data_IF_448240746460
#
_entry.id   IF_448240746460
#
_cell.length_a   1.000
_cell.length_b   1.000
_cell.length_c   1.000
_cell.angle_alpha   90.00
_cell.angle_beta   90.00
_cell.angle_gamma   90.00
#
_symmetry.space_group_name_H-M   'P 1'
#
loop_
_entity.id
_entity.type
_entity.pdbx_description
1 polymer ?
#
# COMPACT_ATOMS: atom_id res chain seq x y z
N UNK A 1 -4.05 7.30 -22.39
CA UNK A 1 -2.59 7.11 -22.22
C UNK A 1 -1.83 6.15 -21.66
N UNK A 2 -1.05 5.31 -22.45
CA UNK A 2 -0.81 4.31 -21.86
C UNK A 2 0.48 4.42 -20.20
N UNK A 3 -0.01 3.01 -19.67
CA UNK A 3 0.72 3.33 -18.30
C UNK A 3 2.29 3.57 -18.26
N UNK A 4 3.11 3.52 -19.47
CA UNK A 4 4.24 4.04 -19.08
C UNK A 4 4.04 5.54 -19.35
N UNK A 5 3.41 6.13 -20.50
CA UNK A 5 2.88 7.82 -20.38
C UNK A 5 2.91 8.80 -18.84
N UNK A 6 1.69 7.83 -18.20
CA UNK A 6 1.03 8.26 -17.18
C UNK A 6 1.83 8.37 -15.70
N UNK A 7 2.75 7.11 -15.86
CA UNK A 7 3.99 6.79 -14.56
C UNK A 7 4.98 7.88 -14.75
N UNK A 8 5.33 8.36 -15.93
CA UNK A 8 6.59 9.21 -15.97
C UNK A 8 6.25 10.81 -15.97
N UNK A 9 4.71 11.00 -15.40
CA UNK A 9 4.09 12.01 -15.00
C UNK A 9 3.87 12.18 -13.11
N UNK A 10 3.92 11.22 -13.36
CA UNK A 10 3.59 11.05 -11.35
C UNK A 10 4.78 11.92 -10.96
N UNK A 11 4.52 12.15 -9.39
CA UNK A 11 5.48 13.08 -8.74
C UNK A 11 5.88 12.17 -7.74
N UNK A 12 7.85 12.12 -7.54
CA UNK A 12 8.32 11.29 -6.44
C UNK A 12 8.49 11.69 -5.63
N UNK A 13 7.79 11.22 -4.32
CA UNK A 13 7.46 11.42 -3.13
C UNK A 13 8.12 10.88 -1.86
N UNK A 14 9.05 9.77 -2.19
CA UNK A 14 10.20 9.64 -1.80
C UNK A 14 9.33 8.64 -0.72
N UNK A 15 10.07 8.53 0.57
CA UNK A 15 9.50 8.02 2.13
C UNK A 15 8.44 8.40 2.85
N UNK A 16 7.66 8.10 3.17
CA UNK A 16 5.96 8.40 3.58
C UNK A 16 6.15 7.58 4.73
N UNK A 17 5.14 7.85 5.78
CA UNK A 17 4.05 7.20 6.63
C UNK A 17 2.57 7.21 6.46
N UNK A 18 1.96 6.17 6.61
CA UNK A 18 0.74 5.94 6.70
C UNK A 18 -0.21 6.43 8.09
N UNK A 19 -1.59 7.06 7.80
CA UNK A 19 -2.82 7.04 8.91
C UNK A 19 -3.56 5.63 8.12
N UNK A 20 -3.58 4.78 8.89
CA UNK A 20 -4.53 3.74 9.11
C UNK A 20 -6.35 4.44 10.01
N UNK A 21 -7.49 4.17 9.65
CA UNK A 21 -8.45 4.25 10.27
C UNK A 21 -8.43 4.26 11.37
N UNK A 22 -8.44 5.58 12.12
CA UNK A 22 -8.27 5.11 14.13
C UNK A 22 -7.16 5.42 14.50
N UNK A 23 -6.21 4.90 13.60
CA UNK A 23 -4.47 5.41 13.90
C UNK A 23 -4.32 7.02 14.90
N UNK A 24 -4.94 7.85 14.84
CA UNK A 24 -4.92 9.24 15.74
C UNK A 24 -5.56 9.34 17.06
N UNK A 25 -6.59 7.63 17.02
CA UNK A 25 -6.93 7.66 18.75
C UNK A 25 -6.41 6.91 19.21
N UNK A 26 -5.01 5.85 18.91
CA UNK A 26 -4.15 5.19 19.17
C UNK A 26 -3.59 5.34 20.36
N UNK A 27 -3.47 5.17 21.47
CA UNK A 27 -2.35 5.96 22.73
C UNK A 27 -0.68 4.88 22.37
N UNK A 28 -0.15 5.79 22.57
CA UNK A 28 1.16 5.63 21.91
C UNK A 28 1.51 5.51 20.29
N UNK A 29 0.51 5.56 19.69
CA UNK A 29 0.59 5.90 18.44
C UNK A 29 1.64 6.68 18.03
N UNK A 30 2.11 6.48 16.13
CA UNK A 30 2.75 7.72 15.49
C UNK A 30 2.47 9.19 15.71
N UNK A 31 3.04 10.17 16.17
CA UNK A 31 3.37 11.24 16.26
C UNK A 31 3.97 12.10 15.48
N UNK A 32 3.00 12.28 13.85
CA UNK A 32 3.17 12.12 12.89
C UNK A 32 3.94 14.06 12.96
N UNK A 33 3.07 14.96 13.82
CA UNK A 33 3.62 16.41 13.84
C UNK A 33 5.53 16.21 14.46
N UNK A 34 5.82 15.21 15.24
CA UNK A 34 6.93 15.01 15.92
C UNK A 34 8.28 14.85 14.95
N UNK A 35 7.22 13.48 14.12
CA UNK A 35 8.28 12.89 12.92
C UNK A 35 8.63 14.45 11.99
N UNK A 36 7.59 15.01 11.51
CA UNK A 36 7.74 15.93 10.42
C UNK A 36 8.68 17.26 10.99
N UNK A 37 8.63 17.44 12.36
CA UNK A 37 9.39 18.34 12.56
C UNK A 37 11.00 17.77 13.10
N UNK A 38 11.20 16.53 13.46
CA UNK A 38 12.47 16.01 14.10
C UNK A 38 13.46 15.42 12.92
N UNK A 39 12.14 15.02 11.94
CA UNK A 39 12.69 13.59 10.93
C UNK A 39 12.19 14.23 9.69
N UNK A 40 12.35 15.39 9.38
CA UNK A 40 11.20 15.79 7.82
C UNK A 40 11.55 14.71 6.27
N UNK A 41 13.31 13.95 6.51
CA UNK A 41 13.88 13.21 5.79
C UNK A 41 12.90 11.85 5.69
N UNK A 42 12.10 11.72 6.73
CA UNK A 42 10.94 10.23 6.74
C UNK A 42 9.83 10.25 6.40
N UNK A 43 9.29 12.32 6.13
CA UNK A 43 7.88 12.48 5.82
C UNK A 43 7.86 13.12 4.85
N UNK A 44 8.19 12.64 3.82
CA UNK A 44 8.16 13.38 2.22
C UNK A 44 6.33 13.46 2.03
N UNK A 45 5.54 12.54 2.38
CA UNK A 45 4.19 12.20 2.00
C UNK A 45 3.43 12.13 3.20
N UNK A 46 2.41 11.32 3.06
CA UNK A 46 1.59 10.77 4.14
C UNK A 46 0.52 10.11 3.15
N UNK A 47 0.50 9.23 3.31
CA UNK A 47 -0.57 7.50 2.67
C UNK A 47 -2.00 8.29 3.94
N UNK A 48 -2.66 8.28 3.55
CA UNK A 48 -4.27 8.54 3.56
C UNK A 48 -5.40 7.16 4.17
N UNK A 49 -5.44 6.77 4.78
CA UNK A 49 -6.31 5.50 4.89
C UNK A 49 -7.82 5.99 4.48
N UNK A 50 -8.45 5.52 3.64
CA UNK A 50 -9.80 6.29 3.82
C UNK A 50 -11.07 5.20 3.95
N UNK A 51 -11.82 4.98 4.48
CA UNK A 51 -13.20 4.68 4.25
C UNK A 51 -14.07 5.73 4.57
N UNK A 52 -14.68 5.98 3.71
CA UNK A 52 -15.76 6.75 2.88
C UNK A 52 -16.60 6.99 3.86
N UNK A 53 -17.49 6.07 4.50
CA UNK A 53 -18.53 6.26 5.68
C UNK A 53 -17.83 7.13 7.00
N UNK A 54 -16.81 6.92 7.23
CA UNK A 54 -15.66 7.57 8.85
C UNK A 54 -15.30 8.52 8.59
N UNK A 55 -14.66 9.12 7.09
CA UNK A 55 -14.20 10.33 6.37
C UNK A 55 -12.80 10.43 7.18
N UNK A 56 -12.03 11.88 7.09
CA UNK A 56 -10.55 12.11 7.26
C UNK A 56 -10.29 12.05 8.88
N UNK A 57 -9.56 11.33 8.86
CA UNK A 57 -8.93 11.82 10.48
C UNK A 57 -8.11 13.04 10.85
N UNK A 58 -8.24 12.81 12.13
CA UNK A 58 -7.61 14.66 12.39
C UNK A 58 -6.03 15.10 11.82
N UNK A 59 -5.51 13.85 12.40
CA UNK A 59 -4.13 13.86 11.63
C UNK A 59 -3.86 14.30 10.14
N UNK A 60 -4.77 13.21 9.23
CA UNK A 60 -4.50 13.55 7.80
C UNK A 60 -5.02 15.23 7.24
N UNK A 61 -6.04 15.16 7.91
CA UNK A 61 -6.71 17.26 7.68
C UNK A 61 -5.30 17.96 8.57
N UNK A 62 -4.66 17.61 9.64
CA UNK A 62 -3.62 18.78 9.68
C UNK A 62 -2.46 18.85 8.72
N UNK A 63 -2.35 17.64 8.14
CA UNK A 63 -1.16 17.08 7.02
C UNK A 63 -1.76 17.94 5.65
N UNK A 64 -2.87 17.83 5.57
CA UNK A 64 -3.52 18.50 4.53
C UNK A 64 -3.46 20.35 4.36
N UNK A 65 -3.99 20.00 5.83
CA UNK A 65 -3.86 21.94 5.84
C UNK A 65 -2.55 22.50 5.88
N UNK A 66 -1.10 21.75 5.71
CA UNK A 66 0.09 22.28 5.61
C UNK A 66 0.52 22.08 4.08
N UNK A 67 -0.80 21.92 2.96
CA UNK A 67 -0.51 21.98 1.76
C UNK A 67 0.59 20.57 1.39
N UNK A 68 1.08 19.65 2.27
CA UNK A 68 1.99 18.16 1.97
C UNK A 68 1.17 17.60 1.29
N UNK A 69 1.78 16.73 0.78
CA UNK A 69 1.80 15.67 -0.42
C UNK A 69 1.06 14.79 0.68
N UNK A 70 0.02 13.83 -0.23
CA UNK A 70 -0.63 12.45 -0.37
C UNK A 70 -1.06 11.55 -0.99
N UNK A 71 -1.10 10.54 -0.52
CA UNK A 71 -1.62 9.36 -1.11
C UNK A 71 -3.12 9.07 -0.56
N UNK A 72 -3.61 8.32 -1.65
CA UNK A 72 -5.39 7.85 -0.63
C UNK A 72 -5.51 6.80 -0.80
N UNK A 73 -5.15 5.60 0.26
CA UNK A 73 -5.64 3.88 0.24
C UNK A 73 -6.72 3.93 0.49
N UNK A 74 -7.55 2.75 -0.28
CA UNK A 74 -8.76 2.74 0.06
C UNK A 74 -9.15 1.61 0.88
N UNK A 75 -9.57 1.52 1.88
CA UNK A 75 -9.83 0.53 3.11
C UNK A 75 -12.01 -0.15 2.72
N UNK A 76 -12.33 0.24 1.41
CA UNK A 76 -14.49 0.07 1.77
C UNK A 76 -14.67 -0.19 0.43
N UNK A 77 -13.57 -0.89 -0.76
CA UNK A 77 -13.97 -1.14 -2.00
C UNK A 77 -13.66 -2.38 -2.18
N UNK A 78 -14.45 -3.65 -2.56
CA UNK A 78 -14.14 -4.54 -3.34
C UNK A 78 -14.00 -4.74 -4.84
N UNK A 79 -12.76 -3.96 -5.37
CA UNK A 79 -12.23 -3.80 -6.82
C UNK A 79 -12.96 -4.81 -7.46
N UNK A 80 -13.34 -6.53 -7.54
CA UNK A 80 -13.84 -7.36 -8.32
C UNK A 80 -15.48 -7.17 -8.11
N UNK A 81 -16.24 -6.66 -6.89
CA UNK A 81 -17.73 -6.06 -6.88
C UNK A 81 -18.06 -5.58 -7.91
N UNK A 82 -18.94 -5.46 -9.16
CA UNK A 82 -19.32 -4.16 -10.17
C UNK A 82 -20.31 -3.03 -9.44
N UNK A 83 -21.48 -4.24 -8.37
CA UNK A 83 -22.25 -3.32 -7.38
C UNK A 83 -21.50 -2.19 -5.73
N UNK A 84 -20.16 -2.93 -6.39
CA UNK A 84 -19.00 -1.60 -5.25
C UNK A 84 -18.94 -0.30 -5.55
N UNK A 85 -19.16 -0.36 -7.11
CA UNK A 85 -19.14 1.02 -8.02
C UNK A 85 -20.68 1.95 -7.69
N UNK A 86 -21.12 2.23 -6.76
CA UNK A 86 -22.34 2.54 -6.54
C UNK A 86 -22.04 4.07 -6.64
N UNK A 87 -23.31 5.26 -7.29
CA UNK A 87 -22.74 6.39 -7.43
C UNK A 87 -22.45 7.21 -6.60
N UNK A 88 -23.17 7.13 -5.11
CA UNK A 88 -23.11 7.59 -4.21
C UNK A 88 -21.94 7.45 -2.79
N UNK A 89 -20.86 6.26 -3.31
CA UNK A 89 -19.79 6.04 -3.17
C UNK A 89 -19.03 7.11 -3.92
N UNK A 90 -19.10 6.66 -5.37
CA UNK A 90 -17.97 7.17 -6.41
C UNK A 90 -18.24 8.43 -6.21
N UNK A 91 -19.17 9.21 -5.29
CA UNK A 91 -19.15 11.03 -4.89
C UNK A 91 -18.39 11.31 -3.73
N UNK A 92 -18.16 10.23 -2.81
CA UNK A 92 -17.67 10.46 -1.66
C UNK A 92 -16.16 11.05 -1.98
N UNK A 93 -15.70 9.20 -2.61
CA UNK A 93 -14.24 9.26 -3.38
C UNK A 93 -13.73 10.30 -3.94
N UNK A 94 -14.47 10.59 -5.05
CA UNK A 94 -14.21 12.26 -5.50
C UNK A 94 -14.18 13.25 -4.19
N UNK A 95 -15.04 13.41 -3.56
CA UNK A 95 -15.54 14.69 -2.63
C UNK A 95 -13.84 14.47 -1.51
N UNK A 96 -13.80 13.34 -1.17
CA UNK A 96 -12.52 13.44 -0.76
C UNK A 96 -11.31 13.09 -1.36
N UNK A 97 -10.65 13.05 -2.68
CA UNK A 97 -9.90 13.39 -3.22
C UNK A 97 -9.90 14.56 -3.68
N UNK A 98 -10.75 15.19 -3.80
CA UNK A 98 -10.65 16.91 -4.02
C UNK A 98 -9.97 17.44 -2.47
N UNK A 99 -10.21 16.70 -1.25
CA UNK A 99 -9.66 17.83 -0.33
C UNK A 99 -8.56 17.20 -0.14
N UNK A 100 -8.05 15.89 0.05
CA UNK A 100 -6.59 15.40 0.01
C UNK A 100 -5.60 15.99 -1.26
N UNK A 101 -6.16 15.87 -2.64
CA UNK A 101 -5.55 15.87 -3.81
C UNK A 101 -4.28 15.17 -3.70
N UNK A 102 -4.31 14.15 -3.18
CA UNK A 102 -3.44 12.91 -3.43
C UNK A 102 -3.04 12.78 -5.34
N UNK A 103 -1.61 12.05 -4.94
CA UNK A 103 -0.96 12.14 -6.16
C UNK A 103 -1.38 10.69 -6.75
N UNK A 104 -1.89 10.02 -6.52
CA UNK A 104 -2.83 8.74 -6.94
C UNK A 104 -3.48 8.07 -5.65
N UNK A 105 -4.34 7.51 -6.36
CA UNK A 105 -5.19 5.99 -5.29
C UNK A 105 -4.60 4.86 -5.34
N UNK A 106 -4.78 4.05 -4.04
CA UNK A 106 -3.98 2.54 -3.74
C UNK A 106 -4.89 2.21 -2.81
N UNK A 107 -4.43 0.30 -2.55
CA UNK A 107 -5.41 -0.10 -1.79
C UNK A 107 -5.14 -1.59 -1.98
N UNK A 108 -5.30 -2.06 -0.88
CA UNK A 108 -5.83 -4.00 -1.15
C UNK A 108 -6.61 -4.32 -1.94
N UNK A 109 -6.37 -4.92 -3.00
CA UNK A 109 -7.08 -5.73 -3.97
C UNK A 109 -7.72 -7.01 -3.08
N UNK A 110 -8.55 -6.86 -1.74
CA UNK A 110 -9.18 -7.63 -1.43
C UNK A 110 -10.82 -7.86 -1.36
N UNK A 111 -10.98 -8.75 -0.61
CA UNK A 111 -12.59 -8.22 0.29
C UNK A 111 -12.94 -7.97 1.60
N UNK A 112 -13.20 -6.26 1.31
CA UNK A 112 -13.64 -5.27 2.29
C UNK A 112 -14.34 -5.35 3.48
N UNK A 113 -15.93 -5.89 2.54
CA UNK A 113 -16.50 -6.31 3.15
C UNK A 113 -17.82 -7.23 2.51
N UNK A 114 -18.51 -8.12 3.40
CA UNK A 114 -19.87 -8.79 2.57
C UNK A 114 -21.35 -7.73 3.19
N UNK A 115 -21.67 -7.63 1.43
CA UNK A 115 -23.15 -6.69 1.24
C UNK A 115 -22.89 -5.31 1.26
N UNK A 116 -23.10 -4.52 2.09
CA UNK A 116 -23.10 -3.30 2.14
C UNK A 116 -21.69 -2.92 3.21
N UNK A 117 -21.53 -1.66 2.80
CA UNK A 117 -20.36 -0.84 3.83
C UNK A 117 -20.74 -0.09 4.99
N UNK A 118 -20.03 -0.76 6.13
CA UNK A 118 -20.50 -0.64 7.39
C UNK A 118 -19.41 0.27 7.68
N UNK A 119 -18.82 1.74 8.89
CA UNK A 119 -18.30 2.09 9.06
C UNK A 119 -17.13 1.06 9.74
N UNK A 120 -15.88 1.44 9.59
CA UNK A 120 -14.26 -0.11 10.66
C UNK A 120 -15.08 -1.12 10.03
N UNK A 121 -15.59 -1.41 9.11
CA UNK A 121 -15.73 -2.76 8.68
C UNK A 121 -14.61 -3.63 7.90
N UNK A 122 -13.44 -3.81 9.11
CA UNK A 122 -12.05 -4.04 8.04
C UNK A 122 -11.75 -5.61 7.96
N UNK A 123 -12.73 -6.27 7.05
CA UNK A 123 -12.54 -7.76 6.90
C UNK A 123 -11.37 -8.35 6.34
N UNK A 124 -10.84 -7.61 5.00
CA UNK A 124 -9.61 -7.91 3.96
C UNK A 124 -9.21 -9.06 4.40
N UNK A 125 -9.97 -9.77 2.91
CA UNK A 125 -10.26 -11.26 2.90
C UNK A 125 -9.59 -11.04 1.07
N UNK A 126 -7.93 -11.94 1.28
CA UNK A 126 -7.53 -12.16 0.08
C UNK A 126 -8.27 -12.78 -1.63
N UNK A 127 -7.91 -12.19 -2.50
CA UNK A 127 -8.79 -12.55 -3.74
C UNK A 127 -9.15 -14.01 -3.98
N UNK A 128 -9.44 -14.98 -4.47
CA UNK A 128 -9.49 -16.00 -5.21
C UNK A 128 -8.23 -16.16 -6.45
N UNK A 129 -6.88 -16.11 -6.30
CA UNK A 129 -6.32 -16.33 -7.14
C UNK A 129 -6.12 -16.92 -8.81
N UNK A 130 -7.30 -16.30 -9.27
CA UNK A 130 -7.47 -17.50 -10.45
C UNK A 130 -7.95 -16.44 -11.54
N UNK A 131 -7.81 -16.70 -12.96
CA UNK A 131 -7.81 -15.64 -13.97
C UNK A 131 -9.33 -14.67 -14.12
N UNK A 132 -9.64 -14.93 -13.28
CA UNK A 132 -11.56 -14.65 -13.58
C UNK A 132 -11.40 -13.23 -12.49
N UNK A 133 -11.04 -13.66 -11.09
CA UNK A 133 -10.93 -12.74 -10.37
C UNK A 133 -9.89 -11.35 -10.65
N UNK A 134 -8.71 -11.84 -11.32
CA UNK A 134 -7.55 -10.72 -11.95
C UNK A 134 -8.21 -9.89 -12.97
N UNK A 135 -9.40 -10.45 -13.71
CA UNK A 135 -10.13 -9.66 -14.89
C UNK A 135 -11.14 -8.92 -13.66
N UNK A 136 -11.58 -9.07 -12.64
CA UNK A 136 -12.84 -8.44 -12.25
C UNK A 136 -12.25 -7.13 -11.18
N UNK A 137 -10.69 -7.75 -10.29
CA UNK A 137 -10.03 -6.20 -10.39
C UNK A 137 -9.33 -5.41 -11.45
N UNK A 138 -9.34 -5.94 -12.84
CA UNK A 138 -8.63 -5.08 -13.53
C UNK A 138 -10.01 -4.23 -13.83
N UNK A 139 -11.02 -4.65 -14.08
CA UNK A 139 -12.13 -3.67 -14.53
C UNK A 139 -12.88 -2.86 -13.12
N UNK A 140 -12.74 -3.12 -12.20
CA UNK A 140 -12.84 -2.05 -11.02
C UNK A 140 -11.70 -1.43 -10.74
N UNK A 141 -10.08 -1.77 -11.01
CA UNK A 141 -9.69 -0.68 -11.46
C UNK A 141 -9.26 0.73 -12.12
N UNK A 142 -9.85 0.01 -13.37
CA UNK A 142 -10.17 0.93 -14.52
C UNK A 142 -11.20 1.60 -14.25
N UNK A 143 -12.01 0.99 -13.61
CA UNK A 143 -13.46 1.76 -13.70
C UNK A 143 -13.45 3.22 -12.61
N UNK A 144 -12.53 2.67 -11.40
CA UNK A 144 -12.12 3.63 -10.41
C UNK A 144 -11.69 4.81 -10.76
N UNK A 145 -10.62 4.26 -11.35
CA UNK A 145 -9.33 5.42 -11.87
C UNK A 145 -10.05 6.59 -13.22
N UNK A 146 -11.32 6.02 -13.84
CA UNK A 146 -11.61 6.73 -14.94
C UNK A 146 -12.86 7.52 -13.86
N UNK A 147 -13.48 7.26 -13.34
CA UNK A 147 -13.92 7.88 -12.19
C UNK A 147 -13.86 9.06 -11.42
N UNK A 148 -12.56 9.04 -10.94
CA UNK A 148 -11.65 10.00 -10.09
C UNK A 148 -10.64 10.43 -10.66
N UNK A 149 -10.04 10.06 -12.03
CA UNK A 149 -9.67 11.18 -12.89
C UNK A 149 -7.79 10.96 -12.39
N UNK A 150 -7.63 9.86 -11.65
CA UNK A 150 -6.15 9.66 -11.30
C UNK A 150 -5.90 8.02 -11.39
N UNK A 151 -4.51 8.18 -11.14
CA UNK A 151 -4.22 6.63 -11.44
C UNK A 151 -4.27 5.93 -10.29
N UNK A 152 -4.78 4.64 -10.45
CA UNK A 152 -5.18 3.63 -9.12
C UNK A 152 -4.38 2.55 -9.39
N UNK A 153 -3.23 2.57 -7.98
CA UNK A 153 -2.36 1.29 -7.72
C UNK A 153 -3.65 -0.25 -7.12
N UNK A 154 -3.69 -0.87 -7.58
CA UNK A 154 -4.00 -2.31 -6.85
C UNK A 154 -2.77 -2.82 -5.69
N UNK A 155 -3.41 -3.18 -4.33
CA UNK A 155 -2.17 -3.89 -3.52
C UNK A 155 -2.21 -5.23 -3.68
N UNK A 156 -1.00 -6.37 -3.38
CA UNK A 156 -1.24 -7.46 -2.89
C UNK A 156 -1.35 -7.42 -1.64
N UNK A 157 -2.58 -7.89 -1.11
CA UNK A 157 -3.20 -8.11 0.38
C UNK A 157 -2.52 -8.83 1.06
N UNK A 158 -2.53 -8.28 2.53
CA UNK A 158 -1.86 -9.67 3.65
C UNK A 158 -3.11 -11.27 3.33
N UNK A 159 -2.29 -11.90 3.92
CA UNK A 159 -3.01 -13.20 4.07
C UNK A 159 -2.26 -14.41 4.55
N UNK A 160 -2.85 -15.66 5.25
CA UNK A 160 -2.00 -16.73 5.81
C UNK A 160 -2.46 -17.95 4.78
N UNK A 161 -3.68 -17.15 4.15
CA UNK A 161 -4.78 -18.82 3.51
C UNK A 161 -5.24 -17.71 2.43
N UNK A 162 -4.47 -18.11 1.10
CA UNK A 162 -5.05 -18.14 -0.21
C UNK A 162 -5.62 -18.81 -1.13
N UNK A 163 -6.65 -18.73 -1.97
CA UNK A 163 -7.66 -20.07 -2.70
C UNK A 163 -7.07 -19.50 -4.29
N UNK A 164 -7.20 -20.62 -5.10
CA UNK A 164 -7.38 -20.47 -6.45
C UNK A 164 -5.69 -21.28 -6.56
N UNK A 165 -5.18 -21.09 -7.84
CA UNK A 165 -3.77 -21.84 -8.83
C UNK A 165 -2.88 -20.96 -9.46
N UNK A 166 -2.60 -19.52 -9.47
CA UNK A 166 -1.57 -18.75 -9.50
C UNK A 166 -0.77 -18.23 -8.41
N UNK A 167 0.33 -18.14 -8.51
CA UNK A 167 1.04 -17.22 -7.63
C UNK A 167 0.34 -15.76 -7.63
N UNK A 168 0.74 -14.98 -6.12
CA UNK A 168 0.13 -13.46 -6.43
C UNK A 168 0.61 -12.89 -7.32
N UNK A 169 1.90 -12.94 -7.38
CA UNK A 169 3.06 -12.44 -8.06
C UNK A 169 2.09 -12.39 -9.62
N UNK A 170 1.91 -13.37 -10.61
CA UNK A 170 1.75 -13.79 -11.19
C UNK A 170 0.00 -13.51 -11.51
N UNK A 171 -0.90 -13.42 -10.97
CA UNK A 171 -1.99 -12.71 -10.09
C UNK A 171 -1.89 -11.14 -10.61
N UNK A 172 -1.06 -10.48 -10.16
CA UNK A 172 -0.94 -9.18 -9.99
C UNK A 172 -0.30 -8.95 -11.65
N UNK A 173 0.44 -9.68 -12.04
CA UNK A 173 0.92 -9.43 -13.11
C UNK A 173 -0.41 -9.14 -14.01
N UNK A 174 -0.74 -9.96 -13.89
CA UNK A 174 -2.31 -10.09 -15.40
C UNK A 174 -2.92 -9.23 -14.33
N UNK A 175 -3.57 -8.52 -13.44
CA UNK A 175 -4.27 -7.43 -13.30
C UNK A 175 -3.61 -6.25 -13.70
N UNK A 176 -2.51 -5.52 -13.55
CA UNK A 176 -1.28 -4.95 -14.04
C UNK A 176 -1.88 -4.36 -15.72
N UNK A 177 -1.45 -5.82 -16.44
CA UNK A 177 -1.81 -5.76 -17.33
C UNK A 177 -2.95 -5.80 -17.93
N UNK A 178 -3.91 -6.03 -17.32
CA UNK A 178 -5.50 -5.80 -18.27
C UNK A 178 -6.24 -4.27 -17.64
N UNK A 179 -5.90 -3.84 -16.73
CA UNK A 179 -6.11 -2.69 -16.16
C UNK A 179 -4.92 -1.65 -17.41
N UNK A 180 -3.78 -1.88 -17.93
CA UNK A 180 -2.95 -1.12 -18.17
C UNK A 180 -2.72 0.08 -17.02
N UNK A 181 -1.94 -0.52 -15.54
CA UNK A 181 -1.65 0.43 -14.29
C UNK A 181 -0.44 -0.57 -13.95
N UNK A 182 0.27 0.37 -12.92
CA UNK A 182 0.89 0.03 -11.95
C UNK A 182 0.44 -0.69 -11.04
N UNK A 183 1.29 -0.97 -10.06
CA UNK A 183 0.43 -1.23 -8.42
C UNK A 183 1.76 -1.29 -7.21
N UNK A 184 1.06 -1.05 -6.27
CA UNK A 184 1.63 -0.88 -4.80
C UNK A 184 1.55 -1.99 -4.41
N UNK A 185 2.97 -2.76 -4.34
CA UNK A 185 3.99 -3.83 -3.85
C UNK A 185 3.98 -3.52 -2.62
N UNK A 186 3.46 -4.63 -1.39
CA UNK A 186 3.18 -4.30 0.19
C UNK A 186 5.20 -6.04 0.28
N UNK A 187 5.79 -5.53 0.66
CA UNK A 187 6.44 -6.59 1.02
C UNK A 187 6.59 -7.18 2.31
N UNK A 188 5.69 -7.29 3.17
CA UNK A 188 5.51 -7.55 4.40
C UNK A 188 4.47 -8.61 3.75
N UNK A 189 3.45 -8.16 3.13
CA UNK A 189 2.47 -9.24 2.32
C UNK A 189 2.76 -10.12 1.86
N UNK A 190 3.45 -9.49 0.78
CA UNK A 190 4.63 -10.77 -0.43
C UNK A 190 5.26 -11.84 0.88
N UNK A 191 6.03 -11.50 2.10
CA UNK A 191 7.00 -12.11 2.44
C UNK A 191 5.57 -12.89 3.43
N UNK A 192 4.82 -12.26 3.80
CA UNK A 192 3.51 -13.63 4.38
C UNK A 192 2.78 -14.44 3.58
N UNK A 193 2.40 -13.85 2.30
CA UNK A 193 2.11 -15.33 1.23
C UNK A 193 3.36 -15.96 1.33
N UNK A 194 4.54 -15.89 0.95
CA UNK A 194 5.41 -16.88 0.53
C UNK A 194 5.95 -17.96 1.52
N UNK A 195 5.95 -17.38 2.92
CA UNK A 195 6.05 -17.87 4.06
C UNK A 195 5.04 -19.17 4.35
N UNK A 196 3.45 -18.99 4.03
CA UNK A 196 2.21 -19.38 4.26
C UNK A 196 2.79 -20.65 3.14
N UNK A 197 3.36 -20.06 2.37
CA UNK A 197 3.23 -21.74 1.15
C UNK A 197 4.58 -22.31 1.27
N UNK A 198 5.45 -22.12 2.08
CA UNK A 198 6.77 -22.64 2.34
C UNK A 198 7.66 -22.46 1.00
N UNK A 199 7.58 -20.51 0.71
CA UNK A 199 8.78 -20.37 -0.42
C UNK A 199 9.56 -19.91 -0.05
N UNK A 200 10.83 -19.22 -0.69
CA UNK A 200 12.07 -18.85 -0.34
C UNK A 200 11.11 -17.50 -0.73
N UNK A 201 11.98 -15.91 0.10
CA UNK A 201 11.41 -14.67 -0.23
C UNK A 201 11.20 -14.22 -1.67
N UNK A 202 12.11 -14.25 -2.36
CA UNK A 202 12.09 -13.82 -3.57
C UNK A 202 11.45 -15.05 -4.34
N UNK A 203 10.99 -16.12 -4.35
CA UNK A 203 10.12 -16.83 -5.45
C UNK A 203 9.69 -15.88 -6.34
N UNK A 204 9.66 -16.15 -7.77
CA UNK A 204 8.64 -15.86 -8.84
C UNK A 204 8.77 -14.07 -8.74
N UNK A 205 9.68 -13.46 -7.95
CA UNK A 205 10.31 -11.92 -8.36
C UNK A 205 10.80 -11.39 -9.54
N UNK A 206 11.71 -12.94 -10.13
CA UNK A 206 12.23 -12.82 -11.73
C UNK A 206 11.78 -12.87 -12.88
N UNK A 207 10.39 -13.12 -12.74
CA UNK A 207 9.04 -13.09 -13.75
C UNK A 207 8.33 -12.36 -13.65
N UNK A 208 8.10 -10.93 -12.85
CA UNK A 208 7.42 -10.31 -12.57
C UNK A 208 8.10 -8.91 -13.28
N UNK A 209 6.86 -8.14 -13.53
CA UNK A 209 6.92 -6.85 -14.54
C UNK A 209 7.28 -5.70 -13.46
N UNK A 210 8.79 -5.69 -13.09
CA UNK A 210 8.95 -4.91 -12.10
C UNK A 210 9.09 -3.00 -12.31
N UNK A 211 9.29 -3.20 -13.80
CA UNK A 211 8.50 -1.48 -14.22
C UNK A 211 6.81 -1.45 -14.14
N UNK A 212 5.95 -1.79 -13.38
CA UNK A 212 4.67 -1.76 -12.89
C UNK A 212 4.97 -1.55 -11.48
N UNK A 213 5.83 -1.57 -10.99
CA UNK A 213 6.00 -1.52 -9.53
C UNK A 213 5.73 0.12 -9.37
N UNK A 214 5.10 0.88 -8.56
CA UNK A 214 5.03 2.35 -8.75
C UNK A 214 4.92 2.76 -7.07
N UNK A 215 4.47 2.29 -5.93
CA UNK A 215 4.50 2.10 -4.64
C UNK A 215 5.02 0.96 -4.15
N UNK A 216 6.10 1.19 -2.89
CA UNK A 216 6.14 -0.28 -2.13
C UNK A 216 5.61 0.39 -0.72
N UNK A 217 5.00 -1.05 0.19
CA UNK A 217 4.75 -0.57 1.58
C UNK A 217 6.13 -1.76 2.37
N UNK A 218 6.19 -1.49 3.33
CA UNK A 218 6.75 -1.77 4.11
C UNK A 218 6.44 -2.01 5.30
N UNK A 219 5.79 -3.06 6.15
CA UNK A 219 5.23 -3.35 7.47
C UNK A 219 6.18 -4.22 8.44
N UNK A 220 5.91 -3.87 9.50
CA UNK A 220 6.52 -5.03 10.81
C UNK A 220 5.40 -5.71 11.29
N UNK A 221 5.24 -7.37 11.40
CA UNK A 221 4.82 -8.60 11.55
C UNK A 221 5.09 -9.14 12.56
N UNK A 222 3.78 -10.09 13.21
CA UNK A 222 4.31 -10.74 14.81
C UNK A 222 4.52 -12.31 14.43
N UNK A 223 5.25 -13.03 13.91
CA UNK A 223 5.34 -14.52 14.40
C UNK A 223 4.47 -14.96 15.33
N UNK A 224 2.92 -15.30 15.03
CA UNK A 224 2.12 -16.62 15.96
C UNK A 224 2.10 -17.81 16.33
N UNK A 225 2.19 -18.39 17.30
CA UNK A 225 2.02 -19.95 17.46
C UNK A 225 0.81 -20.25 17.67
N UNK A 226 0.15 -21.66 17.45
CA UNK A 226 -1.04 -21.72 17.64
C UNK A 226 -0.96 -23.32 17.51
N UNK A 227 -1.35 -24.25 18.10
CA UNK A 227 -1.81 -25.74 18.15
C UNK A 227 -0.97 -26.20 17.35
N UNK A 228 0.18 -25.88 16.96
CA UNK A 228 0.95 -26.76 16.14
C UNK A 228 1.30 -25.71 14.91
N UNK A 229 0.87 -25.15 14.31
CA UNK A 229 1.09 -24.51 13.21
C UNK A 229 1.64 -22.85 13.51
N UNK A 230 2.18 -21.85 12.43
CA UNK A 230 2.15 -20.94 12.99
C UNK A 230 2.04 -20.03 11.73
N UNK A 231 1.93 -18.40 12.30
CA UNK A 231 1.08 -17.55 11.06
C UNK A 231 1.98 -16.35 11.41
N UNK A 232 1.74 -15.33 10.57
CA UNK A 232 2.36 -14.44 10.74
C UNK A 232 1.38 -13.13 10.61
N UNK A 233 0.96 -12.20 11.73
CA UNK A 233 -0.25 -11.57 12.28
C UNK A 233 0.33 -10.19 11.59
N UNK A 234 -0.34 -9.41 10.55
CA UNK A 234 0.10 -7.82 9.97
C UNK A 234 -0.67 -6.77 10.87
N UNK A 235 0.58 -6.93 11.88
CA UNK A 235 0.09 -6.06 12.93
C UNK A 235 1.08 -4.42 12.94
N UNK A 236 1.49 -4.15 12.19
CA UNK A 236 2.35 -2.95 12.01
C UNK A 236 3.46 -2.56 13.17
N UNK A 237 3.86 -3.78 13.70
CA UNK A 237 5.16 -3.32 15.02
C UNK A 237 6.23 -2.88 14.11
N UNK A 238 6.96 -2.02 14.93
CA UNK A 238 8.43 -1.53 14.68
C UNK A 238 9.31 -2.74 14.37
N UNK A 239 8.96 -4.18 14.15
CA UNK A 239 9.95 -5.31 13.95
C UNK A 239 9.75 -5.97 12.86
N UNK A 240 9.95 -5.20 11.85
CA UNK A 240 10.05 -6.15 10.04
C UNK A 240 10.91 -6.77 10.04
N UNK A 241 9.68 -8.75 9.19
CA UNK A 241 10.46 -9.53 9.82
C UNK A 241 12.39 -9.71 8.59
N UNK A 242 12.44 -10.68 8.56
CA UNK A 242 13.52 -10.57 7.01
C UNK A 242 13.31 -11.37 5.77
N UNK A 243 12.43 -11.65 5.42
CA UNK A 243 11.24 -11.90 4.50
C UNK A 243 11.03 -10.59 3.51
N UNK A 244 10.25 -9.68 4.34
CA UNK A 244 10.16 -8.21 4.07
C UNK A 244 11.57 -7.58 3.81
N UNK A 245 12.69 -7.26 4.94
CA UNK A 245 13.78 -6.76 4.01
C UNK A 245 14.38 -7.44 2.88
N UNK A 246 14.43 -9.04 2.94
CA UNK A 246 14.76 -9.39 1.84
C UNK A 246 14.69 -9.05 0.54
N UNK A 247 12.93 -9.36 0.44
CA UNK A 247 12.04 -8.68 -0.60
C UNK A 247 12.49 -7.38 -1.39
N UNK A 248 12.55 -6.04 -0.25
CA UNK A 248 12.34 -4.73 -0.40
C UNK A 248 13.66 -4.31 -0.84
N UNK A 249 14.98 -4.98 -0.16
CA UNK A 249 16.27 -4.98 -0.32
C UNK A 249 17.00 -5.13 -2.41
N UNK A 250 15.98 -6.68 -2.35
CA UNK A 250 15.62 -7.00 -3.23
C UNK A 250 15.13 -5.85 -4.86
N UNK A 251 14.30 -5.70 -4.29
CA UNK A 251 13.16 -4.50 -5.38
C UNK A 251 13.45 -3.42 -5.71
N UNK A 252 14.13 -2.35 -4.50
CA UNK A 252 14.39 -1.28 -4.92
C UNK A 252 15.15 -0.83 -5.90
N UNK A 253 16.61 -1.25 -5.92
CA UNK A 253 17.22 -1.32 -7.08
C UNK A 253 16.59 -1.85 -8.32
N UNK A 254 15.84 -2.06 -8.63
CA UNK A 254 15.28 -2.86 -9.88
C UNK A 254 14.17 -2.50 -10.24
N UNK A 255 13.05 -1.63 -9.86
CA UNK A 255 11.81 -1.24 -9.94
C UNK A 255 12.36 0.15 -10.43
N UNK A 256 12.19 1.00 -11.86
CA UNK A 256 12.54 2.12 -12.61
C UNK A 256 11.46 3.10 -12.29
N UNK A 257 10.56 2.22 -12.35
CA UNK A 257 9.04 3.26 -11.86
C UNK A 257 8.22 3.55 -10.43
N UNK A 258 9.48 3.19 -9.33
CA UNK A 258 9.15 3.48 -8.17
C UNK A 258 9.03 4.65 -7.94
N UNK A 259 8.11 5.54 -6.90
CA UNK A 259 7.85 6.99 -6.79
C UNK A 259 7.87 7.28 -5.31
N UNK A 260 7.42 6.41 -4.53
CA UNK A 260 6.86 6.54 -3.08
C UNK A 260 7.45 4.93 -2.20
N UNK A 261 7.98 5.16 -1.08
CA UNK A 261 7.71 4.11 -0.13
C UNK A 261 7.22 4.72 0.91
N UNK A 262 6.45 3.94 1.77
CA UNK A 262 5.42 3.78 2.95
C UNK A 262 5.72 2.72 4.02
N UNK A 263 6.23 3.62 5.35
CA UNK A 263 6.35 2.47 6.25
C UNK A 263 4.92 2.60 7.38
N UNK A 264 4.61 1.76 7.25
CA UNK A 264 3.17 1.53 8.12
C UNK A 264 3.85 0.73 9.57
N UNK A 265 3.68 2.54 10.26
CA UNK A 265 3.68 2.07 11.80
C UNK A 265 3.06 3.06 12.43
N UNK A 266 1.99 3.62 12.16
CA UNK A 266 1.01 4.37 12.88
C UNK A 266 0.88 4.05 14.42
N UNK A 267 0.89 2.77 14.73
CA UNK A 267 0.21 1.94 15.97
C UNK A 267 1.59 1.91 16.65
N UNK A 268 2.66 2.76 16.60
CA UNK A 268 3.71 2.78 17.39
C UNK A 268 4.50 3.89 17.61
N UNK A 269 5.32 4.58 18.57
CA UNK A 269 5.52 5.70 19.01
C UNK A 269 6.64 5.86 18.21
N UNK A 270 6.71 7.00 17.74
CA UNK A 270 7.84 7.76 16.81
C UNK A 270 9.84 6.70 17.23
N UNK A 271 10.14 6.77 18.26
CA UNK A 271 11.28 6.27 18.65
C UNK A 271 11.22 4.40 18.56
N UNK A 272 10.43 3.89 18.58
CA UNK A 272 10.21 2.44 18.07
C UNK A 272 10.48 2.54 16.79
N UNK A 273 9.67 2.96 15.86
CA UNK A 273 10.05 3.58 14.26
C UNK A 273 11.51 3.74 13.63
N UNK A 274 12.16 4.94 14.34
CA UNK A 274 13.33 5.13 13.97
C UNK A 274 14.37 4.12 13.38
N UNK A 275 14.63 3.14 13.75
CA UNK A 275 15.49 1.53 13.13
C UNK A 275 14.90 1.73 11.76
N UNK A 276 14.12 1.29 11.57
CA UNK A 276 13.26 0.60 10.58
C UNK A 276 13.03 1.86 9.57
N UNK A 277 12.59 3.20 10.06
CA UNK A 277 13.31 4.14 9.40
C UNK A 277 14.38 4.50 8.29
N UNK A 278 14.85 4.88 9.69
CA UNK A 278 16.26 4.80 9.05
C UNK A 278 17.28 3.56 8.01
N UNK A 279 16.72 2.47 8.25
CA UNK A 279 17.30 1.57 7.42
C UNK A 279 16.24 1.37 5.78
N UNK A 280 14.93 2.03 6.05
CA UNK A 280 14.43 2.11 4.75
C UNK A 280 15.13 3.20 3.63
N UNK A 281 15.41 4.51 4.48
CA UNK A 281 16.43 5.27 3.91
C UNK A 281 17.34 5.00 3.17
N UNK A 282 18.18 4.23 4.08
CA UNK A 282 19.50 3.85 3.64
C UNK A 282 19.36 2.96 1.81
N UNK A 283 18.46 1.82 2.55
CA UNK A 283 18.40 1.40 1.29
C UNK A 283 17.90 2.17 0.11
N UNK A 284 16.66 2.83 0.45
CA UNK A 284 16.35 4.00 -0.68
C UNK A 284 17.60 4.65 -1.85
N UNK A 285 18.39 5.02 -1.58
CA UNK A 285 19.77 5.40 -1.98
C UNK A 285 20.31 4.59 -2.85
N UNK A 286 19.82 3.35 -3.13
CA UNK A 286 19.61 2.44 -4.35
C UNK A 286 19.18 2.68 -5.73
N UNK A 287 18.02 3.31 -4.97
CA UNK A 287 16.39 3.52 -5.90
C UNK A 287 17.14 3.99 -7.02
N UNK A 288 16.94 3.87 -8.41
CA UNK A 288 17.20 4.31 -9.90
C UNK A 288 16.15 5.66 -10.01
N UNK A 289 15.13 5.76 -9.32
CA UNK A 289 14.27 7.04 -9.29
C UNK A 289 13.88 7.79 -8.32
N UNK A 290 14.34 7.23 -7.09
CA UNK A 290 14.55 7.82 -5.55
C UNK A 290 15.60 8.44 -5.11
N UNK A 291 16.75 7.36 -5.43
CA UNK A 291 18.39 7.91 -5.02
C UNK A 291 18.53 9.09 -5.03
N UNK A 292 18.20 10.03 -6.07
CA UNK A 292 18.98 11.08 -5.94
C UNK A 292 17.47 12.14 -4.57
N UNK A 293 16.09 11.93 -4.19
CA UNK A 293 15.66 12.60 -3.80
C UNK A 293 16.39 12.70 -2.19
N UNK A 294 16.31 10.83 -1.87
CA UNK A 294 17.21 10.01 -0.43
C UNK A 294 18.13 11.13 -0.08
N UNK A 295 19.01 11.36 -1.23
CA UNK A 295 20.71 12.11 -1.08
C UNK A 295 20.63 13.27 -0.21
N UNK A 296 18.86 14.09 -1.14
CA UNK A 296 19.06 15.34 -0.72
C UNK A 296 18.59 15.31 0.40
N UNK A 297 18.27 14.70 1.25
CA UNK A 297 17.07 14.70 2.61
C UNK A 297 18.52 14.10 3.65
N UNK A 298 19.68 14.14 3.32
CA UNK A 298 20.73 13.22 4.43
C UNK A 298 21.61 14.34 4.44
#
# INVERSE_FOLDING_TARGET
MAFDQRVGQLPVLGLGVSTEYGAGDTPNGLDLAALRREHPEYAGFLEVGVDTLSGLDPHARAWIGQGLPTTYHFLDVNLDEPEDFDPDWLDEVRATARVLRPAWLCGDAGMWHFGGREPGHMLLLPPVLCDDSAAGIAEGTIRLREAVGLDVFPENPPGNVFLGNLHLLDFFALVCERADTGMLLDCAHLGIFQRSRGHAPLTALDGFPLERVVEMHVAGGTVKQHEGWSYVDDDHTPVVLDETWAIFEHLVPRCPNLRAVVFECERNPLAANLPALARIAEILTRSPSLGDAARAGS
#
